data_IF_321704207661
#
_entry.id   IF_321704207661
#
_cell.length_a   1.000
_cell.length_b   1.000
_cell.length_c   1.000
_cell.angle_alpha   90.00
_cell.angle_beta   90.00
_cell.angle_gamma   90.00
#
_symmetry.space_group_name_H-M   'P 1'
#
loop_
_entity.id
_entity.type
_entity.pdbx_description
1 polymer ?
#
# COMPACT_ATOMS: atom_id res chain seq x y z
N UNK A 1 8.84 10.85 -3.89
CA UNK A 1 8.53 9.54 -2.82
C UNK A 1 7.78 10.21 -1.77
N UNK A 2 6.71 8.87 -1.74
CA UNK A 2 5.68 8.64 -1.01
C UNK A 2 5.88 7.72 0.75
N UNK A 3 5.60 9.02 1.55
CA UNK A 3 5.51 7.36 2.83
C UNK A 3 4.44 7.88 3.57
N UNK A 4 2.94 8.21 2.81
CA UNK A 4 1.49 8.72 3.39
C UNK A 4 1.57 7.49 4.29
N UNK A 5 1.06 7.62 5.38
CA UNK A 5 0.42 7.42 6.66
C UNK A 5 1.57 6.00 6.88
N UNK A 6 2.85 6.53 6.96
CA UNK A 6 3.95 5.75 7.69
C UNK A 6 3.91 6.63 8.82
N UNK A 7 4.33 5.91 9.67
CA UNK A 7 4.53 5.91 11.43
C UNK A 7 6.16 6.07 11.85
N UNK A 8 6.64 7.34 11.64
CA UNK A 8 8.04 6.92 11.95
C UNK A 8 8.07 7.64 13.77
N UNK A 9 8.73 6.95 14.49
CA UNK A 9 9.23 7.27 15.79
C UNK A 9 10.95 7.55 15.96
N UNK A 10 11.46 9.14 16.14
CA UNK A 10 13.02 9.27 16.17
C UNK A 10 13.17 9.95 17.42
N UNK A 11 13.80 9.05 17.98
CA UNK A 11 14.71 9.11 19.22
C UNK A 11 15.73 9.93 18.85
N UNK A 12 16.23 10.88 19.24
CA UNK A 12 17.24 12.11 19.29
C UNK A 12 18.04 11.96 20.72
N UNK A 13 19.19 11.64 20.38
CA UNK A 13 20.78 11.53 21.47
C UNK A 13 21.39 12.84 21.80
N UNK A 14 22.02 12.95 22.68
CA UNK A 14 22.70 14.21 23.20
C UNK A 14 23.76 14.25 22.17
N UNK A 15 24.38 14.86 20.97
CA UNK A 15 25.49 14.68 20.10
C UNK A 15 25.47 16.05 19.25
N UNK A 16 26.01 16.68 19.07
CA UNK A 16 26.04 17.74 18.02
C UNK A 16 25.08 17.78 16.53
N UNK A 17 25.24 16.40 16.25
CA UNK A 17 24.69 16.00 14.82
C UNK A 17 23.30 15.89 14.86
N UNK A 18 22.58 16.16 16.41
CA UNK A 18 21.28 16.24 16.59
C UNK A 18 20.55 17.44 15.99
N UNK A 19 21.72 18.60 15.51
CA UNK A 19 20.91 19.58 14.75
C UNK A 19 20.30 19.37 13.29
N UNK A 20 20.86 18.10 12.76
CA UNK A 20 19.94 17.56 11.31
C UNK A 20 18.79 16.85 11.51
N UNK A 21 17.83 16.93 12.40
CA UNK A 21 17.17 16.05 12.54
C UNK A 21 16.05 17.13 12.62
N UNK A 22 16.30 18.63 12.48
CA UNK A 22 15.21 19.00 12.08
C UNK A 22 14.75 19.36 10.42
N UNK A 23 16.21 18.65 9.87
CA UNK A 23 15.87 18.99 8.18
C UNK A 23 15.31 17.49 8.08
N UNK A 24 15.70 16.79 8.47
CA UNK A 24 15.26 15.12 8.45
C UNK A 24 13.65 15.19 9.03
N UNK A 25 12.94 15.28 9.92
CA UNK A 25 11.26 15.73 10.33
C UNK A 25 10.98 16.00 9.56
N UNK A 26 11.32 16.81 8.58
CA UNK A 26 10.64 18.27 7.73
C UNK A 26 10.61 16.89 6.74
N UNK A 27 11.67 16.69 6.12
CA UNK A 27 11.55 15.87 5.05
C UNK A 27 10.58 14.50 5.24
N UNK A 28 10.79 13.84 5.64
CA UNK A 28 9.67 12.52 6.40
C UNK A 28 7.88 13.07 6.41
N UNK A 29 8.04 14.75 7.20
CA UNK A 29 6.47 15.03 6.75
C UNK A 29 6.42 15.51 5.49
N UNK A 30 6.92 16.20 4.90
CA UNK A 30 6.57 17.02 3.11
C UNK A 30 6.54 15.32 2.53
N UNK A 31 6.53 14.42 2.58
CA UNK A 31 6.51 13.17 1.97
C UNK A 31 5.62 12.46 2.92
N UNK A 32 4.46 12.93 3.31
CA UNK A 32 3.31 12.46 4.04
C UNK A 32 3.58 11.56 5.10
N UNK A 33 4.63 11.17 5.83
CA UNK A 33 4.78 10.42 6.95
C UNK A 33 4.33 11.06 8.31
N UNK A 34 3.75 10.11 9.11
CA UNK A 34 3.79 10.98 10.62
C UNK A 34 4.55 10.44 11.51
N UNK A 35 5.30 11.38 11.89
CA UNK A 35 6.66 11.59 12.87
C UNK A 35 6.30 12.32 14.17
N UNK A 36 6.64 11.11 15.10
CA UNK A 36 6.74 11.40 16.87
C UNK A 36 8.44 11.63 17.29
N UNK A 37 8.39 12.14 17.73
CA UNK A 37 10.09 12.62 18.33
C UNK A 37 10.08 12.30 19.83
N UNK A 38 10.82 11.81 20.50
CA UNK A 38 11.60 11.52 21.52
C UNK A 38 12.85 12.22 21.80
N UNK A 39 13.11 12.54 22.95
CA UNK A 39 14.53 12.89 23.58
C UNK A 39 14.89 12.28 24.23
N UNK A 40 16.24 12.20 24.21
CA UNK A 40 17.15 11.89 25.70
C UNK A 40 17.03 13.46 26.46
N UNK A 41 17.07 13.27 27.86
CA UNK A 41 17.50 14.69 28.71
C UNK A 41 18.64 15.26 27.96
N UNK A 42 19.79 14.80 27.76
CA UNK A 42 20.81 15.25 26.87
C UNK A 42 20.30 15.96 25.76
N UNK A 43 20.16 15.64 24.77
CA UNK A 43 19.43 15.84 23.77
C UNK A 43 18.95 17.02 23.78
N UNK A 44 17.99 17.41 24.50
CA UNK A 44 17.15 18.58 24.92
C UNK A 44 18.55 20.31 25.08
N UNK A 45 19.88 19.79 25.19
CA UNK A 45 20.78 20.61 24.92
C UNK A 45 21.37 21.22 23.41
N UNK A 46 20.97 20.39 22.61
CA UNK A 46 21.61 20.49 20.95
C UNK A 46 19.96 20.69 20.57
N UNK A 47 18.83 20.65 20.93
CA UNK A 47 17.57 20.76 19.57
C UNK A 47 16.69 21.15 20.72
N UNK A 48 15.92 21.94 19.69
CA UNK A 48 14.61 22.73 20.34
C UNK A 48 13.05 21.77 20.53
N UNK A 49 12.62 21.95 21.86
CA UNK A 49 11.32 21.07 21.98
C UNK A 49 10.67 21.69 21.11
N UNK A 50 10.41 23.44 21.42
CA UNK A 50 9.62 23.96 20.26
C UNK A 50 9.91 24.12 18.37
N UNK A 51 10.77 23.81 17.97
CA UNK A 51 11.48 23.50 17.11
C UNK A 51 10.51 22.73 15.95
N UNK A 52 11.15 20.99 16.94
CA UNK A 52 10.83 19.76 16.35
C UNK A 52 9.36 19.43 16.87
N UNK A 53 8.70 20.11 17.83
CA UNK A 53 6.93 19.75 17.78
C UNK A 53 6.47 20.55 16.82
N UNK A 54 6.88 21.77 16.52
CA UNK A 54 6.27 22.65 14.94
C UNK A 54 6.76 21.96 13.91
N UNK A 55 7.84 21.17 13.85
CA UNK A 55 7.84 20.53 12.48
C UNK A 55 6.96 19.06 12.29
N UNK A 56 7.07 18.26 13.54
CA UNK A 56 6.13 17.26 13.58
C UNK A 56 5.03 17.62 13.59
N UNK A 57 4.48 18.48 14.16
CA UNK A 57 3.08 19.07 14.33
C UNK A 57 2.35 17.75 15.69
N UNK A 58 3.49 17.18 15.89
CA UNK A 58 3.24 16.54 17.09
C UNK A 58 4.03 17.12 18.64
N UNK A 59 3.76 16.60 20.05
CA UNK A 59 3.87 16.62 21.35
C UNK A 59 5.64 16.00 20.82
N UNK A 60 6.53 16.68 21.27
CA UNK A 60 8.14 15.72 21.87
C UNK A 60 8.02 15.51 23.17
N UNK A 61 8.33 14.23 23.23
CA UNK A 61 8.18 13.66 24.71
C UNK A 61 9.95 13.48 24.98
N UNK A 62 10.19 13.76 26.16
CA UNK A 62 11.65 13.69 26.58
C UNK A 62 11.59 13.05 28.02
N UNK A 63 10.84 13.11 29.16
CA UNK A 63 10.37 12.22 30.49
C UNK A 63 9.44 11.42 30.45
N UNK A 64 9.24 10.44 31.62
CA UNK A 64 8.36 9.61 31.44
C UNK A 64 7.09 10.30 32.38
N UNK A 65 6.91 11.43 32.13
CA UNK A 65 6.00 12.59 33.04
C UNK A 65 5.87 14.03 32.36
N UNK A 66 4.93 14.40 31.97
CA UNK A 66 4.79 15.99 32.10
C UNK A 66 4.81 16.58 33.20
N UNK A 67 5.21 18.01 33.41
CA UNK A 67 4.66 18.75 34.32
C UNK A 67 3.70 18.78 34.81
N UNK A 68 2.20 18.35 34.51
CA UNK A 68 0.82 18.20 34.46
C UNK A 68 0.95 17.13 35.03
N UNK A 69 2.14 16.02 35.35
CA UNK A 69 1.62 14.99 35.98
C UNK A 69 0.82 13.74 35.26
N UNK A 70 0.43 13.95 34.07
CA UNK A 70 0.64 12.94 32.81
C UNK A 70 1.78 11.70 32.87
N UNK A 71 1.35 11.08 32.67
CA UNK A 71 2.35 9.70 31.66
C UNK A 71 2.27 9.63 30.16
N UNK A 72 3.67 9.74 30.29
CA UNK A 72 4.08 9.57 28.70
C UNK A 72 4.23 8.01 28.35
N UNK A 73 3.18 6.88 27.99
CA UNK A 73 3.11 5.81 28.50
C UNK A 73 4.61 5.27 26.80
N UNK A 74 5.77 4.93 27.26
CA UNK A 74 6.50 4.36 26.64
C UNK A 74 6.40 3.38 25.63
N UNK A 75 5.22 2.31 26.13
CA UNK A 75 4.26 1.08 25.17
C UNK A 75 3.64 2.14 23.96
N UNK A 76 2.74 2.98 24.30
CA UNK A 76 1.77 3.39 23.36
C UNK A 76 2.95 3.68 22.27
N UNK A 77 3.82 4.81 22.66
CA UNK A 77 4.60 4.86 21.51
C UNK A 77 5.24 4.47 20.84
N UNK A 78 6.21 2.88 21.48
CA UNK A 78 6.54 2.15 20.75
C UNK A 78 5.68 1.38 20.09
N UNK A 79 4.31 0.78 20.21
CA UNK A 79 2.84 -0.02 19.33
C UNK A 79 2.82 1.26 18.50
N UNK A 80 2.65 2.54 18.48
CA UNK A 80 2.27 3.18 17.33
C UNK A 80 3.08 2.97 16.44
N UNK A 81 4.46 3.37 16.46
CA UNK A 81 5.55 3.14 15.05
C UNK A 81 5.41 2.45 13.91
N UNK A 82 5.60 2.64 12.84
CA UNK A 82 5.74 1.66 12.03
C UNK A 82 7.18 1.49 11.86
N UNK A 83 8.65 2.26 11.74
CA UNK A 83 9.45 2.11 12.63
C UNK A 83 9.98 3.31 13.50
N UNK A 84 11.36 2.43 14.26
CA UNK A 84 11.66 3.42 15.32
C UNK A 84 13.22 4.06 14.49
N UNK A 85 13.37 4.83 14.67
CA UNK A 85 14.70 5.58 14.13
C UNK A 85 15.48 6.45 15.61
N UNK A 86 17.11 5.60 15.54
CA UNK A 86 17.68 6.54 16.77
C UNK A 86 18.82 6.79 15.95
N UNK A 87 18.64 8.53 16.17
CA UNK A 87 19.29 9.24 15.19
C UNK A 87 19.35 11.02 15.48
N UNK A 88 20.65 11.14 16.21
CA UNK A 88 21.99 10.82 16.13
C UNK A 88 22.28 9.14 17.39
N UNK A 89 22.72 8.27 17.39
CA UNK A 89 22.89 7.46 18.39
C UNK A 89 24.22 7.47 19.13
N UNK A 90 24.10 8.21 20.33
CA UNK A 90 25.63 8.28 20.93
C UNK A 90 26.00 7.05 21.01
N UNK A 91 27.53 7.14 21.43
CA UNK A 91 28.04 5.71 21.96
C UNK A 91 27.02 5.92 23.79
N UNK A 92 26.97 6.48 24.46
CA UNK A 92 26.42 6.06 25.79
C UNK A 92 25.04 5.29 25.38
N UNK A 93 24.21 5.76 24.41
CA UNK A 93 22.70 5.84 24.29
C UNK A 93 22.70 3.96 23.90
N UNK A 94 23.88 4.01 22.36
CA UNK A 94 23.80 2.44 22.27
C UNK A 94 24.28 1.67 23.26
N UNK A 95 25.68 2.06 23.98
CA UNK A 95 25.54 1.19 25.04
C UNK A 95 24.43 0.64 25.77
N UNK A 96 23.37 1.88 25.97
CA UNK A 96 22.10 1.62 27.45
C UNK A 96 21.17 0.53 26.16
N UNK A 97 21.41 1.12 24.82
CA UNK A 97 20.33 -0.24 24.29
C UNK A 97 20.65 -1.45 24.18
N UNK A 98 21.90 -1.86 23.77
CA UNK A 98 22.30 -3.45 23.76
C UNK A 98 22.43 -3.89 25.19
N UNK A 99 22.65 -3.07 26.51
CA UNK A 99 22.71 -3.70 27.83
C UNK A 99 21.45 -3.72 28.81
N UNK A 100 20.82 -2.87 27.66
CA UNK A 100 19.25 -2.82 28.71
C UNK A 100 19.11 -2.12 30.10
N UNK A 101 19.58 -1.03 29.78
CA UNK A 101 19.82 0.30 31.04
C UNK A 101 19.11 0.92 30.82
N UNK A 102 17.68 0.73 31.16
CA UNK A 102 16.36 1.53 30.92
C UNK A 102 16.23 2.73 32.06
N UNK A 103 17.24 3.69 31.92
CA UNK A 103 17.27 4.91 32.64
C UNK A 103 16.46 6.23 32.43
N UNK A 104 16.29 5.79 31.35
CA UNK A 104 14.95 6.87 29.96
C UNK A 104 13.72 6.71 29.22
N UNK A 105 13.39 7.58 28.93
CA UNK A 105 12.20 7.38 28.22
C UNK A 105 12.61 6.64 26.28
N UNK A 106 13.33 7.04 26.07
CA UNK A 106 14.00 6.80 24.40
C UNK A 106 14.42 5.15 24.65
N UNK A 107 15.56 4.91 25.91
CA UNK A 107 15.63 3.34 26.01
C UNK A 107 14.39 2.61 26.39
N UNK A 108 13.24 3.01 27.26
CA UNK A 108 12.44 2.21 27.55
C UNK A 108 11.54 2.16 26.36
N UNK A 109 11.12 2.92 25.58
CA UNK A 109 10.15 2.62 24.48
C UNK A 109 11.53 2.04 23.53
N UNK A 110 12.44 2.38 22.93
CA UNK A 110 13.16 1.23 22.25
C UNK A 110 13.26 -0.44 22.67
N UNK A 111 13.26 -0.48 23.98
CA UNK A 111 13.14 -1.94 24.85
C UNK A 111 11.48 -2.48 24.46
N UNK A 112 10.65 -1.42 24.18
CA UNK A 112 9.15 -2.04 24.04
C UNK A 112 8.84 -2.31 22.77
N UNK A 113 9.78 -1.63 21.45
CA UNK A 113 9.49 -1.74 20.08
C UNK A 113 9.10 -2.97 20.00
N UNK A 114 8.40 -3.20 19.03
CA UNK A 114 8.04 -4.35 18.24
C UNK A 114 8.23 -3.82 16.85
N UNK A 115 8.29 -2.38 16.08
CA UNK A 115 8.68 -2.33 15.03
C UNK A 115 10.37 -2.53 14.23
N UNK A 116 10.85 -2.26 13.17
CA UNK A 116 12.39 -2.18 12.91
C UNK A 116 13.02 -1.31 13.66
N UNK A 117 14.11 -1.32 14.17
CA UNK A 117 14.75 -0.17 14.29
C UNK A 117 16.16 0.49 13.86
N UNK A 118 15.95 1.50 13.79
CA UNK A 118 17.30 2.01 12.86
C UNK A 118 18.29 2.82 13.51
N UNK A 119 19.52 2.80 13.78
CA UNK A 119 20.58 3.14 14.75
C UNK A 119 21.17 3.99 13.62
N UNK A 120 20.94 5.21 13.43
CA UNK A 120 22.02 5.95 13.14
C UNK A 120 23.06 6.49 14.11
N UNK A 121 24.30 6.15 13.93
CA UNK A 121 25.97 6.21 15.06
C UNK A 121 26.44 7.86 14.81
N UNK A 122 26.62 8.49 15.62
CA UNK A 122 27.15 9.42 15.73
C UNK A 122 28.15 10.13 17.03
N UNK A 123 29.39 10.27 16.83
CA UNK A 123 30.40 9.97 17.67
C UNK A 123 32.14 10.65 17.52
N UNK A 124 32.94 10.99 17.29
CA UNK A 124 33.94 11.10 17.61
C UNK A 124 34.42 10.38 17.35
N UNK A 125 35.90 9.72 15.98
CA UNK A 125 36.80 9.11 15.42
C UNK A 125 37.11 7.50 16.92
N UNK A 126 37.85 8.20 17.33
CA UNK A 126 38.44 7.19 18.49
C UNK A 126 36.90 6.70 19.34
N UNK A 127 36.56 7.29 19.58
CA UNK A 127 35.18 6.52 20.12
C UNK A 127 34.36 5.69 19.64
N UNK A 128 34.41 6.37 17.73
CA UNK A 128 33.46 4.76 17.17
C UNK A 128 34.61 3.93 16.72
N UNK A 129 35.82 3.82 16.54
CA UNK A 129 36.36 2.80 16.29
C UNK A 129 37.27 1.96 17.99
N UNK A 130 36.71 2.66 18.95
CA UNK A 130 36.71 1.90 20.04
C UNK A 130 36.29 0.70 20.24
N UNK A 131 36.85 -0.60 21.12
CA UNK A 131 36.28 -1.70 20.70
C UNK A 131 35.16 -2.33 21.70
N UNK A 132 34.60 -1.27 22.60
CA UNK A 132 33.41 -1.19 23.26
C UNK A 132 32.26 -0.90 22.34
N UNK A 133 32.53 0.39 21.55
CA UNK A 133 31.12 0.36 20.32
C UNK A 133 31.53 -0.30 19.16
N UNK A 134 32.53 -0.98 19.02
CA UNK A 134 32.23 -1.68 18.02
C UNK A 134 31.57 -3.29 18.42
N UNK A 135 32.13 -3.83 19.59
CA UNK A 135 31.10 -4.69 20.07
C UNK A 135 29.73 -4.38 19.93
N UNK A 136 29.39 -2.93 20.64
CA UNK A 136 27.57 -2.92 20.66
C UNK A 136 27.40 -2.64 19.31
N UNK A 137 27.48 -2.49 18.50
CA UNK A 137 26.98 -1.80 16.97
C UNK A 137 26.93 -3.33 16.65
N UNK A 138 27.89 -4.24 16.77
CA UNK A 138 27.79 -5.45 16.29
C UNK A 138 26.63 -6.17 16.95
N UNK A 139 26.46 -6.05 18.59
CA UNK A 139 25.91 -6.67 18.87
C UNK A 139 24.11 -5.97 18.78
N UNK A 140 23.69 -4.90 18.63
CA UNK A 140 23.09 -4.46 17.85
C UNK A 140 22.17 -4.57 16.49
N UNK A 141 23.29 -4.93 15.58
CA UNK A 141 23.12 -6.16 14.88
C UNK A 141 22.70 -7.22 15.16
N UNK A 142 22.80 -8.09 15.75
CA UNK A 142 22.53 -8.86 16.43
C UNK A 142 21.00 -9.13 17.16
N UNK A 143 20.77 -8.41 17.60
CA UNK A 143 19.73 -8.12 18.10
C UNK A 143 18.03 -7.46 16.94
N UNK A 144 18.90 -7.75 15.76
CA UNK A 144 18.05 -7.06 14.41
C UNK A 144 17.66 -5.37 14.85
N UNK A 145 18.57 -4.51 14.88
CA UNK A 145 18.57 -3.88 14.82
C UNK A 145 19.28 -3.55 13.11
N UNK A 146 18.59 -2.53 12.53
CA UNK A 146 19.54 -1.87 11.27
C UNK A 146 20.35 -0.70 11.56
N UNK A 147 21.73 -1.15 11.30
CA UNK A 147 22.43 0.17 11.30
C UNK A 147 22.82 1.16 10.19
N UNK A 148 22.31 2.05 10.26
CA UNK A 148 22.78 3.23 9.13
C UNK A 148 24.33 3.59 9.71
N UNK A 149 25.29 3.12 8.46
CA UNK A 149 26.87 3.26 8.51
C UNK A 149 26.92 4.87 8.98
N UNK A 150 28.04 4.93 9.83
CA UNK A 150 28.96 6.58 9.93
C UNK A 150 29.60 6.90 8.49
N UNK A 151 29.43 7.72 8.72
CA UNK A 151 30.29 8.28 7.05
C UNK A 151 31.38 9.23 7.35
N UNK A 152 32.61 9.52 6.92
CA UNK A 152 33.89 9.47 6.83
C UNK A 152 33.74 11.12 6.37
N UNK A 153 34.39 12.09 7.34
CA UNK A 153 34.12 13.51 6.80
C UNK A 153 34.94 14.08 8.22
N UNK A 154 35.14 15.58 8.23
CA UNK A 154 35.52 16.13 9.38
C UNK A 154 34.46 16.14 10.10
N UNK A 155 35.02 16.00 11.86
CA UNK A 155 33.90 15.99 12.70
C UNK A 155 34.09 17.16 13.85
N UNK A 156 33.33 17.28 14.42
CA UNK A 156 32.83 18.79 15.65
C UNK A 156 34.41 19.00 16.20
N UNK A 157 35.09 17.44 16.17
CA UNK A 157 36.57 18.01 17.00
C UNK A 157 38.10 18.13 16.10
N UNK A 158 37.46 18.48 14.61
CA UNK A 158 38.38 18.91 13.78
C UNK A 158 39.29 17.89 13.17
N UNK A 159 39.29 16.86 13.91
CA UNK A 159 39.34 15.31 13.00
C UNK A 159 38.83 14.65 12.11
N UNK A 160 39.61 14.15 10.95
CA UNK A 160 38.81 13.41 9.98
C UNK A 160 38.68 12.43 10.08
N UNK A 161 37.71 11.74 9.84
CA UNK A 161 37.37 10.38 9.84
C UNK A 161 36.30 9.53 9.66
N UNK A 162 35.65 8.38 10.08
CA UNK A 162 34.51 7.50 10.44
C UNK A 162 33.90 7.99 11.59
N UNK A 163 32.61 8.59 11.64
CA UNK A 163 32.48 9.01 12.89
C UNK A 163 30.78 9.77 12.85
N UNK A 164 31.15 10.49 11.81
CA UNK A 164 30.21 11.41 11.61
C UNK A 164 28.89 11.24 10.95
N UNK A 165 27.77 11.22 11.85
CA UNK A 165 26.48 10.75 11.11
C UNK A 165 25.40 11.03 10.01
N UNK A 166 25.24 9.82 9.93
CA UNK A 166 24.91 9.93 7.95
C UNK A 166 24.19 11.06 7.66
N UNK A 167 24.33 11.65 6.37
CA UNK A 167 23.54 12.62 5.84
C UNK A 167 21.76 12.16 5.94
N UNK A 168 21.31 12.99 6.20
CA UNK A 168 19.93 13.52 6.08
C UNK A 168 19.48 12.87 4.94
N UNK A 169 19.88 12.84 3.59
CA UNK A 169 19.06 11.91 2.42
C UNK A 169 19.28 10.88 2.64
N UNK A 170 20.77 10.16 3.04
CA UNK A 170 21.10 8.57 3.16
C UNK A 170 20.06 8.37 4.31
N UNK A 171 19.74 8.78 5.18
CA UNK A 171 19.20 7.79 6.33
C UNK A 171 17.76 7.69 5.97
N UNK A 172 16.81 9.09 5.15
CA UNK A 172 15.80 9.15 4.78
C UNK A 172 15.70 8.13 3.75
N UNK A 173 16.25 7.92 2.70
CA UNK A 173 16.77 7.10 1.50
C UNK A 173 16.53 5.57 2.24
N UNK A 174 17.22 5.12 3.12
CA UNK A 174 17.77 4.05 4.07
C UNK A 174 16.47 3.69 4.32
N UNK A 175 15.56 4.47 5.04
CA UNK A 175 14.21 4.25 5.66
C UNK A 175 12.81 4.17 4.71
N UNK A 176 13.06 5.12 3.86
CA UNK A 176 11.93 5.15 2.28
C UNK A 176 12.28 3.39 1.75
N UNK A 177 13.51 3.33 1.10
CA UNK A 177 14.12 2.18 0.26
C UNK A 177 13.41 0.87 1.16
N UNK A 178 13.58 0.49 2.79
CA UNK A 178 13.05 0.17 3.14
C UNK A 178 11.44 -0.29 3.47
N UNK A 179 10.92 0.99 3.58
CA UNK A 179 9.48 0.81 3.51
C UNK A 179 8.98 0.21 1.97
N UNK A 180 9.62 0.94 1.59
CA UNK A 180 9.15 0.08 -0.32
C UNK A 180 9.99 -1.29 -0.02
N UNK A 181 10.59 -2.00 0.15
CA UNK A 181 11.10 -3.11 0.03
C UNK A 181 10.58 -4.35 0.82
N UNK A 182 9.86 -3.44 2.12
CA UNK A 182 8.49 -3.75 2.41
C UNK A 182 7.09 -4.39 1.52
N UNK A 183 6.87 -3.41 0.89
CA UNK A 183 6.30 -3.85 -0.47
C UNK A 183 6.92 -5.02 -1.08
N UNK A 184 6.58 -6.11 -0.38
CA UNK A 184 7.42 -7.74 -0.60
C UNK A 184 6.65 -7.50 -2.61
N UNK A 185 7.04 -7.75 -3.17
CA UNK A 185 7.28 -8.48 -4.49
C UNK A 185 6.18 -9.92 -4.14
N UNK A 186 5.39 -9.77 -3.40
CA UNK A 186 5.08 -10.65 -2.94
C UNK A 186 3.80 -11.85 -4.12
N UNK A 187 3.98 -10.90 -5.00
CA UNK A 187 3.09 -11.25 -6.58
C UNK A 187 4.31 -11.68 -7.20
N UNK A 188 5.60 -11.79 -7.44
CA UNK A 188 6.77 -12.14 -8.29
C UNK A 188 6.50 -13.60 -8.61
N UNK A 189 7.02 -13.23 -10.26
CA UNK A 189 6.46 -14.54 -10.78
C UNK A 189 5.02 -15.21 -10.99
N UNK A 190 4.04 -14.18 -10.55
CA UNK A 190 2.72 -14.44 -10.67
C UNK A 190 2.24 -13.29 -11.83
N UNK A 191 1.26 -13.68 -12.64
CA UNK A 191 0.98 -13.54 -14.00
C UNK A 191 -0.79 -13.03 -13.34
N UNK A 192 -0.98 -11.73 -13.26
CA UNK A 192 -2.58 -11.24 -12.87
C UNK A 192 -2.91 -10.95 -13.98
N UNK A 193 -3.99 -11.09 -14.66
CA UNK A 193 -5.29 -10.70 -15.21
C UNK A 193 -6.51 -9.63 -14.99
N UNK A 194 -6.86 -8.52 -15.30
CA UNK A 194 -7.38 -7.92 -14.57
C UNK A 194 -8.49 -7.55 -16.04
N UNK A 195 -9.75 -7.45 -15.83
CA UNK A 195 -10.76 -6.27 -16.88
C UNK A 195 -11.10 -5.43 -16.46
N UNK A 196 -11.28 -4.04 -16.68
CA UNK A 196 -11.81 -2.84 -16.29
C UNK A 196 -12.28 -2.39 -17.65
N UNK A 197 -12.78 -1.42 -17.19
CA UNK A 197 -14.51 -0.31 -17.73
C UNK A 197 -15.36 -1.10 -17.93
N UNK A 198 -16.14 -0.19 -19.14
CA UNK A 198 -17.48 -0.74 -19.85
C UNK A 198 -17.12 -1.36 -20.82
N UNK A 199 -18.06 -2.59 -21.11
CA UNK A 199 -18.54 -2.44 -22.18
C UNK A 199 -19.55 -2.08 -23.25
N UNK A 200 -19.33 -1.43 -24.94
CA UNK A 200 -20.32 -0.95 -25.69
C UNK A 200 -20.75 -1.83 -26.93
N UNK A 201 -21.86 -2.27 -26.56
CA UNK A 201 -22.69 -3.12 -27.69
C UNK A 201 -22.87 -2.00 -28.78
N UNK A 202 -22.63 -1.92 -30.00
CA UNK A 202 -22.67 -0.93 -30.94
C UNK A 202 -24.41 -1.23 -31.46
N UNK A 203 -25.44 -0.53 -31.69
CA UNK A 203 -26.46 -0.29 -31.86
C UNK A 203 -26.22 0.17 -33.65
N UNK A 204 -25.47 1.44 -34.01
CA UNK A 204 -24.81 1.76 -35.13
C UNK A 204 -24.13 2.33 -35.16
N UNK A 205 -23.37 3.01 -35.68
CA UNK A 205 -21.63 3.28 -35.84
C UNK A 205 -21.98 4.88 -34.33
N UNK A 206 -22.89 4.84 -34.12
CA UNK A 206 -23.13 6.37 -33.59
C UNK A 206 -23.56 6.30 -31.73
N UNK A 207 -24.68 4.52 -31.70
CA UNK A 207 -25.07 4.30 -30.84
C UNK A 207 -24.53 3.43 -30.04
N UNK A 208 -24.77 3.13 -28.77
CA UNK A 208 -24.17 1.55 -28.27
C UNK A 208 -25.21 1.54 -26.74
N UNK A 209 -25.41 0.53 -26.24
CA UNK A 209 -25.83 -0.02 -24.86
C UNK A 209 -24.34 0.14 -24.26
N UNK A 210 -24.65 0.60 -23.21
CA UNK A 210 -23.52 0.23 -22.23
C UNK A 210 -23.81 0.60 -20.61
N UNK A 211 -22.64 0.04 -19.68
CA UNK A 211 -22.79 0.36 -17.99
C UNK A 211 -22.39 1.45 -17.89
N UNK A 212 -22.45 2.64 -17.32
CA UNK A 212 -21.85 3.68 -16.41
C UNK A 212 -20.63 3.80 -15.36
N UNK A 213 -19.81 2.25 -16.11
CA UNK A 213 -19.02 2.05 -15.39
C UNK A 213 -17.64 3.75 -16.23
N UNK A 214 -16.48 3.62 -14.83
CA UNK A 214 -15.65 4.52 -15.00
C UNK A 214 -14.66 3.97 -15.44
N UNK A 215 -14.39 2.58 -14.81
CA UNK A 215 -13.13 1.66 -14.90
C UNK A 215 -11.84 2.12 -14.04
N UNK A 216 -12.12 3.12 -13.08
CA UNK A 216 -11.12 3.52 -12.04
C UNK A 216 -10.71 2.69 -11.21
N UNK A 217 -11.70 1.73 -10.08
CA UNK A 217 -11.26 0.27 -9.56
C UNK A 217 -10.64 -0.84 -10.74
N UNK A 218 -10.76 -0.91 -12.16
CA UNK A 218 -10.11 -2.09 -12.49
C UNK A 218 -9.03 -1.36 -13.43
N UNK A 219 -8.70 -0.05 -12.78
CA UNK A 219 -6.53 0.41 -12.62
C UNK A 219 -6.61 0.56 -12.04
N UNK A 220 -6.90 0.77 -10.70
CA UNK A 220 -5.95 0.54 -9.22
C UNK A 220 -5.57 -0.76 -8.52
N UNK A 221 -6.07 -1.41 -9.35
CA UNK A 221 -5.63 -3.11 -9.03
C UNK A 221 -4.93 -3.23 -9.38
N UNK A 222 -4.37 -3.21 -10.91
CA UNK A 222 -3.03 -3.52 -11.69
C UNK A 222 -2.19 -3.01 -11.66
N UNK A 223 -2.45 -1.94 -11.20
CA UNK A 223 -1.32 -0.93 -10.76
C UNK A 223 -0.78 -1.41 -8.90
N UNK A 224 -1.63 -1.70 -8.17
CA UNK A 224 -1.41 -2.22 -7.01
C UNK A 224 -0.27 -3.60 -7.40
N UNK A 225 -1.05 -4.73 -8.47
CA UNK A 225 -0.17 -5.75 -8.48
C UNK A 225 0.95 -5.39 -9.07
N UNK A 226 0.93 -4.66 -10.20
CA UNK A 226 2.57 -4.45 -10.46
C UNK A 226 3.22 -4.00 -9.77
N UNK A 227 2.82 -3.01 -8.46
CA UNK A 227 3.86 -2.28 -7.47
C UNK A 227 4.28 -3.78 -6.59
N UNK A 228 3.34 -4.84 -6.21
CA UNK A 228 3.77 -6.37 -6.01
C UNK A 228 4.59 -6.74 -6.55
N UNK A 229 5.00 -6.87 -7.89
CA UNK A 229 6.10 -7.48 -8.87
C UNK A 229 5.65 -8.18 -9.86
N UNK A 230 3.99 -8.26 -9.43
CA UNK A 230 3.00 -9.49 -10.70
C UNK A 230 3.89 -8.72 -12.50
N UNK A 231 3.94 -9.74 -13.35
CA UNK A 231 3.37 -9.86 -14.55
C UNK A 231 2.45 -9.17 -14.45
N UNK A 232 1.52 -8.36 -15.26
CA UNK A 232 0.41 -7.36 -15.26
C UNK A 232 -0.30 -7.58 -16.47
N UNK A 233 -1.72 -8.30 -16.97
CA UNK A 233 -1.94 -7.81 -18.48
C UNK A 233 -3.63 -7.04 -17.76
N UNK A 234 -3.89 -5.90 -18.41
CA UNK A 234 -4.66 -5.31 -18.20
C UNK A 234 -6.03 -4.89 -19.44
N UNK A 235 -7.33 -6.14 -19.52
CA UNK A 235 -8.06 -5.64 -20.95
C UNK A 235 -8.87 -4.95 -20.09
N UNK A 236 -8.93 -3.67 -20.72
CA UNK A 236 -10.16 -2.19 -20.35
C UNK A 236 -11.15 -2.24 -21.30
N UNK A 237 -12.24 -2.22 -21.58
CA UNK A 237 -12.96 -1.57 -22.23
C UNK A 237 -13.11 -0.28 -21.91
N UNK A 238 -14.15 0.88 -23.14
CA UNK A 238 -13.72 2.35 -23.58
C UNK A 238 -13.81 3.33 -21.90
N UNK A 239 -12.85 3.57 -22.17
CA UNK A 239 -12.41 4.65 -20.72
C UNK A 239 -11.22 5.55 -21.03
N UNK A 240 -11.27 6.70 -20.58
CA UNK A 240 -10.67 7.96 -20.13
C UNK A 240 -8.90 7.91 -19.48
N UNK A 241 -9.10 6.71 -18.83
CA UNK A 241 -7.90 6.70 -17.99
C UNK A 241 -6.84 5.95 -18.60
N UNK A 242 -5.69 6.15 -17.80
CA UNK A 242 -4.46 5.70 -18.62
C UNK A 242 -3.67 5.06 -17.75
N UNK A 243 -2.39 4.73 -17.58
CA UNK A 243 -1.51 4.33 -16.97
C UNK A 243 0.01 4.10 -17.51
N UNK A 244 1.15 4.83 -16.49
CA UNK A 244 2.10 4.65 -17.08
C UNK A 244 3.05 3.50 -16.49
N UNK A 245 2.85 2.56 -15.90
CA UNK A 245 3.21 1.82 -14.45
C UNK A 245 3.41 0.46 -16.14
N UNK A 246 4.41 -0.45 -15.78
CA UNK A 246 4.76 -1.62 -16.55
C UNK A 246 3.96 -2.93 -16.49
N UNK A 247 2.54 -2.35 -17.18
CA UNK A 247 1.58 -3.15 -17.13
C UNK A 247 0.87 -3.38 -18.93
N UNK A 248 1.13 -4.31 -19.20
CA UNK A 248 0.38 -4.66 -20.58
C UNK A 248 -0.90 -4.63 -21.04
N UNK A 249 -1.40 -3.49 -21.85
CA UNK A 249 -2.42 -2.62 -21.83
C UNK A 249 -3.46 -3.29 -22.97
N UNK A 250 -4.52 -4.25 -23.32
CA UNK A 250 -5.08 -4.33 -24.10
C UNK A 250 -6.63 -3.94 -24.21
N UNK A 251 -6.34 -2.77 -25.44
CA UNK A 251 -8.40 -1.70 -25.21
C UNK A 251 -9.18 -2.73 -26.39
N UNK A 252 -10.35 -3.00 -25.68
CA UNK A 252 -11.43 -3.88 -26.37
C UNK A 252 -12.49 -2.91 -26.43
N UNK A 253 -13.78 -2.88 -27.19
CA UNK A 253 -15.25 -2.21 -27.04
C UNK A 253 -15.93 -3.11 -26.49
N UNK A 254 -16.39 -4.39 -27.10
CA UNK A 254 -17.28 -5.23 -26.43
C UNK A 254 -17.07 -5.89 -25.69
N UNK A 255 -18.62 -7.27 -25.43
CA UNK A 255 -18.00 -8.31 -24.76
C UNK A 255 -17.71 -9.28 -25.32
N UNK A 256 -17.69 -9.49 -26.59
CA UNK A 256 -17.59 -10.27 -27.40
C UNK A 256 -15.98 -10.19 -27.46
N UNK A 257 -15.29 -9.02 -27.76
CA UNK A 257 -14.11 -8.49 -27.49
C UNK A 257 -13.22 -9.09 -26.52
N UNK A 258 -13.50 -8.05 -25.41
CA UNK A 258 -13.64 -8.96 -23.69
C UNK A 258 -13.18 -10.09 -23.92
N UNK A 259 -14.36 -10.90 -24.07
CA UNK A 259 -14.48 -12.46 -23.98
C UNK A 259 -13.35 -12.78 -24.54
N UNK A 260 -12.57 -12.60 -25.58
CA UNK A 260 -11.63 -12.83 -26.77
C UNK A 260 -10.24 -13.29 -26.19
N UNK A 261 -9.91 -11.67 -25.46
CA UNK A 261 -8.99 -11.00 -25.29
C UNK A 261 -8.53 -12.01 -23.75
N UNK A 262 -9.52 -12.11 -23.00
CA UNK A 262 -9.50 -12.95 -21.63
C UNK A 262 -8.91 -14.38 -22.16
N UNK A 263 -9.73 -14.81 -23.09
CA UNK A 263 -9.15 -16.23 -23.21
C UNK A 263 -8.28 -16.85 -24.16
N UNK A 264 -7.02 -15.67 -24.53
CA UNK A 264 -6.17 -15.62 -25.05
C UNK A 264 -4.75 -15.56 -23.42
N UNK A 265 -5.28 -14.95 -22.60
CA UNK A 265 -4.48 -14.57 -21.51
C UNK A 265 -4.77 -15.56 -20.39
N UNK A 266 -5.95 -16.42 -20.52
CA UNK A 266 -6.39 -17.29 -19.35
C UNK A 266 -5.57 -18.21 -18.87
N UNK A 267 -4.91 -19.53 -19.64
CA UNK A 267 -4.41 -20.25 -19.67
C UNK A 267 -3.06 -19.93 -18.67
N UNK A 268 -2.25 -19.19 -19.04
CA UNK A 268 -0.67 -18.46 -18.37
C UNK A 268 -1.54 -17.52 -17.14
N UNK A 269 -2.27 -17.11 -16.58
CA UNK A 269 -2.43 -16.64 -15.60
C UNK A 269 -3.18 -17.28 -14.37
N UNK A 270 -2.30 -16.77 -13.12
CA UNK A 270 -2.24 -17.14 -11.95
C UNK A 270 -3.52 -16.42 -10.98
N UNK A 271 -4.04 -15.49 -11.46
CA UNK A 271 -5.11 -14.31 -10.38
C UNK A 271 -5.27 -13.96 -11.65
N UNK A 272 -6.86 -14.24 -11.81
CA UNK A 272 -8.02 -13.36 -12.71
C UNK A 272 -8.62 -12.82 -11.42
N UNK A 273 -8.94 -11.17 -11.87
CA UNK A 273 -10.03 -10.00 -11.21
C UNK A 273 -10.51 -9.55 -12.65
N UNK A 274 -12.09 -9.84 -12.51
CA UNK A 274 -12.84 -9.37 -13.57
C UNK A 274 -13.83 -8.49 -12.70
N UNK A 275 -13.29 -7.34 -12.93
CA UNK A 275 -13.99 -6.00 -12.53
C UNK A 275 -14.61 -5.27 -13.53
N UNK A 276 -14.76 -5.55 -14.67
CA UNK A 276 -15.72 -5.03 -16.00
C UNK A 276 -16.66 -5.04 -15.75
N UNK A 277 -17.80 -3.95 -16.13
CA UNK A 277 -19.06 -3.75 -16.36
C UNK A 277 -19.32 -4.47 -17.79
N UNK A 278 -19.25 -5.62 -18.08
CA UNK A 278 -19.67 -6.22 -18.87
C UNK A 278 -20.92 -6.16 -19.00
N UNK A 279 -22.08 -5.63 -20.71
CA UNK A 279 -23.45 -5.88 -20.96
C UNK A 279 -23.25 -7.30 -21.03
N UNK A 280 -24.32 -7.45 -20.67
CA UNK A 280 -24.97 -8.69 -20.12
C UNK A 280 -26.05 -9.14 -21.92
N UNK A 281 -26.44 -8.29 -22.70
CA UNK A 281 -26.95 -8.24 -23.93
C UNK A 281 -26.15 -7.36 -24.61
N UNK A 282 -25.99 -7.54 -26.10
CA UNK A 282 -26.12 -7.16 -27.36
C UNK A 282 -27.11 -6.44 -28.23
N UNK A 283 -26.89 -5.90 -29.06
CA UNK A 283 -28.20 -6.26 -30.45
C UNK A 283 -27.77 -7.06 -31.54
N UNK A 284 -28.75 -7.81 -31.51
CA UNK A 284 -28.92 -8.68 -32.51
C UNK A 284 -27.64 -8.58 -33.98
N UNK A 285 -28.41 -7.45 -34.46
CA UNK A 285 -27.97 -7.14 -35.68
C UNK A 285 -27.40 -5.56 -35.05
N UNK A 286 -26.19 -5.44 -35.83
CA UNK A 286 -25.64 -4.03 -35.59
C UNK A 286 -26.00 -2.89 -37.22
N UNK A 287 -26.88 -1.78 -37.09
CA UNK A 287 -26.48 -0.85 -38.07
C UNK A 287 -25.27 -0.54 -39.10
N UNK A 288 -25.35 -1.00 -40.55
CA UNK A 288 -24.16 -0.62 -41.09
C UNK A 288 -24.14 1.34 -40.97
N UNK A 289 -24.95 1.70 -40.92
CA UNK A 289 -25.45 3.25 -41.26
C UNK A 289 -25.95 3.77 -39.84
N UNK A 290 -25.99 5.04 -39.56
CA UNK A 290 -26.53 5.99 -37.98
C UNK A 290 -28.19 5.84 -38.95
N UNK A 291 -29.02 4.86 -38.39
CA UNK A 291 -30.71 4.63 -37.99
C UNK A 291 -31.00 5.81 -38.21
N UNK A 292 -32.19 6.35 -38.99
CA UNK A 292 -32.46 7.55 -39.22
C UNK A 292 -33.77 7.73 -38.33
N UNK A 293 -34.27 8.49 -37.90
CA UNK A 293 -35.58 8.54 -37.18
C UNK A 293 -37.06 8.92 -38.23
N UNK A 294 -37.60 7.59 -38.07
CA UNK A 294 -38.57 7.58 -39.21
C UNK A 294 -39.49 7.37 -38.56
N UNK A 295 -39.78 6.70 -37.00
CA UNK A 295 -40.83 6.39 -36.34
C UNK A 295 -40.98 6.92 -34.64
N UNK A 296 -42.22 7.29 -34.67
CA UNK A 296 -41.87 7.53 -32.67
C UNK A 296 -41.49 6.56 -31.81
N UNK A 297 -41.02 5.67 -32.12
CA UNK A 297 -40.50 4.34 -31.24
C UNK A 297 -39.58 3.49 -32.08
N UNK A 298 -38.74 3.10 -31.70
CA UNK A 298 -37.67 1.94 -32.09
C UNK A 298 -37.29 0.90 -31.16
N UNK A 299 -37.58 -0.25 -31.84
CA UNK A 299 -37.38 -1.49 -31.40
C UNK A 299 -36.35 -1.77 -31.23
N UNK A 300 -35.11 -2.81 -30.54
CA UNK A 300 -34.01 -3.26 -30.84
C UNK A 300 -34.48 -4.76 -29.75
N UNK A 301 -34.31 -5.83 -30.91
CA UNK A 301 -33.64 -6.98 -30.32
C UNK A 301 -32.90 -7.48 -29.29
N UNK A 302 -32.59 -7.37 -28.67
CA UNK A 302 -31.15 -8.34 -28.08
C UNK A 302 -30.62 -9.88 -27.69
N UNK A 303 -29.69 -9.76 -27.91
CA UNK A 303 -29.35 -11.25 -27.55
C UNK A 303 -28.25 -11.42 -26.16
N UNK A 304 -28.19 -12.66 -25.98
CA UNK A 304 -27.15 -12.16 -24.35
C UNK A 304 -25.56 -12.67 -25.25
N UNK A 305 -24.67 -11.64 -23.83
CA UNK A 305 -23.47 -11.30 -24.82
C UNK A 305 -23.12 -13.24 -23.91
N UNK A 306 -22.10 -13.25 -24.25
CA UNK A 306 -21.00 -14.34 -23.40
C UNK A 306 -20.75 -14.29 -22.25
N UNK A 307 -20.83 -15.42 -21.42
CA UNK A 307 -20.90 -14.79 -19.98
C UNK A 307 -19.38 -15.13 -19.82
N UNK A 308 -18.29 -14.37 -19.93
CA UNK A 308 -16.62 -14.52 -19.34
C UNK A 308 -16.58 -15.21 -17.90
N UNK A 309 -17.02 -14.21 -17.06
CA UNK A 309 -16.62 -14.73 -15.38
C UNK A 309 -17.24 -16.55 -15.63
N UNK A 310 -18.69 -17.19 -15.86
CA UNK A 310 -19.05 -18.16 -15.97
C UNK A 310 -17.60 -18.97 -16.65
N UNK A 311 -17.78 -18.69 -17.99
CA UNK A 311 -16.91 -19.60 -18.88
C UNK A 311 -15.15 -19.94 -17.96
N UNK A 312 -14.64 -18.99 -17.58
CA UNK A 312 -13.63 -18.79 -17.19
C UNK A 312 -13.88 -19.86 -15.63
N UNK A 313 -14.92 -19.75 -14.62
CA UNK A 313 -14.99 -20.68 -13.82
C UNK A 313 -15.22 -22.32 -13.62
N UNK A 314 -15.59 -22.14 -15.62
CA UNK A 314 -15.65 -23.90 -16.03
C UNK A 314 -14.62 -24.37 -16.59
N UNK A 315 -14.04 -23.62 -17.02
CA UNK A 315 -12.10 -23.88 -17.84
C UNK A 315 -11.14 -23.54 -16.61
N UNK A 316 -11.26 -23.37 -15.73
CA UNK A 316 -10.17 -22.63 -14.71
C UNK A 316 -9.37 -24.35 -14.08
N UNK A 317 -8.77 -24.40 -13.74
CA UNK A 317 -7.83 -25.78 -13.28
C UNK A 317 -7.29 -24.81 -11.86
N UNK A 318 -5.75 -23.64 -12.14
CA UNK A 318 -4.98 -23.49 -10.88
C UNK A 318 -5.69 -22.10 -10.64
N UNK A 319 -6.28 -21.28 -11.32
CA UNK A 319 -6.13 -19.89 -11.37
C UNK A 319 -7.07 -19.16 -10.08
N UNK A 320 -6.69 -18.34 -9.20
CA UNK A 320 -7.30 -17.84 -8.61
C UNK A 320 -8.53 -16.93 -9.29
N UNK A 321 -9.54 -17.03 -8.70
CA UNK A 321 -10.82 -16.09 -9.80
C UNK A 321 -11.37 -15.44 -9.23
N UNK A 322 -11.53 -14.29 -9.11
CA UNK A 322 -12.07 -13.38 -8.13
C UNK A 322 -12.88 -12.41 -9.25
N UNK A 323 -14.23 -12.61 -8.90
CA UNK A 323 -15.46 -11.75 -9.65
C UNK A 323 -15.87 -10.52 -8.71
N UNK A 324 -16.78 -9.36 -9.58
CA UNK A 324 -17.22 -8.31 -8.94
C UNK A 324 -18.34 -8.75 -9.13
N UNK A 325 -19.25 -8.10 -8.21
CA UNK A 325 -20.76 -8.16 -7.87
C UNK A 325 -21.28 -6.48 -7.25
N UNK A 326 -22.17 -6.02 -8.27
CA UNK A 326 -22.76 -4.92 -7.63
C UNK A 326 -24.82 -5.01 -7.71
N UNK A 327 -24.69 -4.94 -6.68
CA UNK A 327 -26.28 -5.65 -6.40
C UNK A 327 -27.02 -4.76 -5.51
N UNK A 328 -28.50 -3.97 -5.88
CA UNK A 328 -29.48 -3.18 -4.76
C UNK A 328 -30.08 -3.96 -4.05
N UNK A 329 -30.23 -5.17 -4.33
CA UNK A 329 -31.52 -5.36 -3.33
C UNK A 329 -30.96 -7.07 -3.04
N UNK A 330 -31.27 -7.66 -1.99
CA UNK A 330 -30.48 -9.34 -2.09
C UNK A 330 -29.23 -9.52 -1.80
N UNK A 331 -28.18 -8.23 -1.69
CA UNK A 331 -26.87 -8.11 -1.65
C UNK A 331 -25.76 -9.37 -1.28
N UNK A 332 -26.20 -9.95 -0.47
CA UNK A 332 -24.92 -10.52 -0.07
C UNK A 332 -25.53 -12.43 -0.76
N UNK A 333 -26.39 -12.62 -0.35
CA UNK A 333 -27.68 -14.02 -1.01
C UNK A 333 -27.27 -14.16 -2.28
N UNK A 334 -27.32 -12.90 -3.42
CA UNK A 334 -26.81 -12.77 -4.62
C UNK A 334 -25.38 -12.96 -4.98
N UNK A 335 -24.56 -12.43 -4.07
CA UNK A 335 -23.27 -12.45 -4.26
C UNK A 335 -22.81 -14.09 -3.75
N UNK A 336 -23.29 -14.77 -2.54
CA UNK A 336 -22.76 -15.90 -2.81
C UNK A 336 -23.22 -17.04 -3.48
N UNK A 337 -24.16 -17.00 -4.32
CA UNK A 337 -25.43 -17.44 -5.33
C UNK A 337 -24.23 -17.15 -6.25
N UNK A 338 -23.48 -16.33 -6.76
CA UNK A 338 -23.05 -15.99 -7.67
C UNK A 338 -21.35 -16.61 -8.14
N UNK A 339 -20.69 -16.51 -6.65
CA UNK A 339 -19.79 -17.38 -5.91
C UNK A 339 -20.01 -19.10 -6.55
N UNK A 340 -20.85 -19.65 -5.78
CA UNK A 340 -21.03 -20.71 -6.16
C UNK A 340 -21.06 -21.17 -7.86
N UNK A 341 -22.38 -20.15 -8.60
CA UNK A 341 -23.13 -20.95 -9.79
C UNK A 341 -21.46 -20.45 -11.01
N UNK A 342 -20.38 -19.70 -10.39
CA UNK A 342 -19.40 -19.38 -11.86
C UNK A 342 -17.93 -19.75 -10.80
N UNK A 343 -18.37 -20.46 -10.08
CA UNK A 343 -17.27 -21.44 -9.46
C UNK A 343 -15.95 -20.66 -9.05
N UNK A 344 -16.28 -19.08 -8.20
CA UNK A 344 -15.28 -18.26 -8.14
C UNK A 344 -14.58 -19.03 -6.70
N UNK A 345 -13.41 -18.40 -6.40
CA UNK A 345 -12.64 -18.38 -5.34
C UNK A 345 -12.90 -17.09 -4.24
N UNK A 346 -13.13 -16.25 -4.91
CA UNK A 346 -13.54 -15.19 -4.33
C UNK A 346 -14.60 -14.35 -4.70
N UNK A 347 -15.28 -13.35 -4.15
CA UNK A 347 -16.33 -12.26 -4.82
C UNK A 347 -16.10 -10.76 -4.19
N UNK A 348 -15.76 -9.66 -4.73
CA UNK A 348 -15.90 -8.44 -4.02
C UNK A 348 -17.58 -8.11 -4.75
N UNK A 349 -17.81 -7.90 -3.14
CA UNK A 349 -19.78 -6.84 -3.58
C UNK A 349 -19.50 -5.49 -3.05
N UNK A 350 -19.73 -4.70 -3.90
CA UNK A 350 -20.03 -3.36 -3.48
C UNK A 350 -21.56 -2.87 -3.85
N UNK A 351 -21.92 -1.91 -2.64
CA UNK A 351 -23.10 -1.44 -3.11
C UNK A 351 -23.57 -0.50 -3.13
N UNK A 352 -24.88 -0.10 -3.68
CA UNK A 352 -24.78 0.86 -4.21
C UNK A 352 -25.54 2.20 -3.09
N UNK A 353 -25.73 1.12 -2.04
CA UNK A 353 -26.73 2.02 -0.72
C UNK A 353 -25.99 2.58 -0.17
N UNK A 354 -24.45 2.08 -0.22
CA UNK A 354 -23.64 3.33 0.54
C UNK A 354 -22.89 5.04 0.37
N UNK A 355 -23.71 5.71 0.54
CA UNK A 355 -23.10 7.09 0.38
C UNK A 355 -21.62 7.51 0.20
N UNK A 356 -21.21 7.76 -0.88
CA UNK A 356 -19.36 7.78 -1.28
C UNK A 356 -18.96 6.49 -1.86
N UNK A 357 -20.20 5.52 -2.55
CA UNK A 357 -19.52 3.95 -2.73
C UNK A 357 -20.02 4.48 -4.24
N UNK A 358 -19.93 3.92 -5.28
CA UNK A 358 -20.22 3.39 -6.59
C UNK A 358 -19.61 3.42 -7.94
N UNK A 359 -19.76 3.94 -9.11
CA UNK A 359 -19.16 3.94 -9.89
C UNK A 359 -18.46 5.12 -10.52
N UNK A 360 -18.34 6.54 -9.69
CA UNK A 360 -18.41 8.21 -10.23
C UNK A 360 -17.43 8.36 -9.48
N UNK A 361 -17.46 7.60 -8.09
CA UNK A 361 -16.66 8.03 -6.84
C UNK A 361 -15.35 7.62 -6.95
N UNK A 362 -14.43 8.73 -5.78
CA UNK A 362 -12.88 7.98 -5.80
C UNK A 362 -12.69 6.78 -4.91
N UNK A 363 -13.95 6.77 -3.76
CA UNK A 363 -13.60 5.99 -2.60
C UNK A 363 -14.64 4.88 -2.89
N UNK A 364 -14.57 3.60 -2.35
CA UNK A 364 -15.89 2.59 -2.60
C UNK A 364 -15.45 1.92 -0.88
N UNK A 365 -17.05 1.31 -0.77
CA UNK A 365 -16.75 0.27 0.34
C UNK A 365 -16.98 -0.91 -0.44
N UNK A 366 -16.32 -2.17 0.29
CA UNK A 366 -16.40 -3.28 -0.27
C UNK A 366 -16.75 -4.14 0.66
N UNK A 367 -17.47 -5.39 0.32
CA UNK A 367 -17.39 -6.70 1.45
C UNK A 367 -16.54 -7.76 0.77
N UNK A 368 -15.97 -8.84 0.96
CA UNK A 368 -15.14 -9.61 0.66
C UNK A 368 -15.76 -10.95 1.10
N UNK A 369 -16.12 -11.72 -0.12
CA UNK A 369 -16.73 -13.36 0.57
C UNK A 369 -15.92 -14.10 -0.66
N UNK A 370 -15.66 -15.12 0.51
CA UNK A 370 -15.15 -16.51 -0.40
C UNK A 370 -15.98 -17.46 0.53
N UNK A 371 -15.98 -19.00 -0.30
CA UNK A 371 -16.74 -20.31 0.45
C UNK A 371 -16.84 -20.44 1.41
N UNK A 372 -15.22 -20.09 2.42
CA UNK A 372 -15.00 -20.32 3.89
C UNK A 372 -15.67 -19.45 4.53
N UNK A 373 -15.42 -18.15 4.26
CA UNK A 373 -15.64 -16.36 5.29
C UNK A 373 -16.02 -15.57 4.45
N UNK A 374 -16.17 -14.07 5.21
CA UNK A 374 -16.39 -12.79 4.54
C UNK A 374 -15.98 -12.00 5.43
N UNK A 375 -15.71 -10.62 4.86
CA UNK A 375 -15.06 -9.47 5.33
C UNK A 375 -15.72 -8.34 4.96
N UNK A 376 -16.03 -7.42 5.83
CA UNK A 376 -15.99 -5.57 5.53
C UNK A 376 -15.00 -5.07 5.82
N UNK A 377 -15.35 -4.23 4.47
CA UNK A 377 -14.37 -3.17 4.61
C UNK A 377 -15.26 -1.80 4.89
N UNK A 378 -14.47 -0.37 5.68
CA UNK A 378 -14.56 0.44 5.86
C UNK A 378 -14.18 1.23 4.40
N UNK A 379 -15.48 2.38 3.97
CA UNK A 379 -15.16 3.49 2.69
C UNK A 379 -13.30 3.38 2.81
N UNK A 380 -12.95 3.70 1.69
CA UNK A 380 -11.26 4.63 1.24
C UNK A 380 -11.50 4.63 -0.05
N UNK A 381 -10.39 5.02 -0.36
CA UNK A 381 -10.02 5.52 -1.89
C UNK A 381 -10.01 3.81 -2.44
N UNK A 382 -10.23 3.90 -3.70
CA UNK A 382 -10.09 3.28 -4.76
C UNK A 382 -8.27 1.98 -4.86
N UNK A 383 -7.83 3.01 -4.26
CA UNK A 383 -5.99 2.61 -4.16
C UNK A 383 -6.14 1.92 -2.79
N UNK A 384 -6.58 2.33 -1.62
CA UNK A 384 -6.64 1.48 -0.86
C UNK A 384 -7.51 -0.18 -0.98
N UNK A 385 -8.50 0.40 -1.47
CA UNK A 385 -9.63 -0.75 -1.84
C UNK A 385 -8.99 -1.88 -2.31
N UNK A 386 -8.03 -1.19 -3.67
CA UNK A 386 -7.30 -2.39 -4.62
C UNK A 386 -6.10 -3.28 -3.63
N UNK A 387 -5.35 -2.37 -2.65
CA UNK A 387 -4.46 -3.35 -1.38
C UNK A 387 -5.63 -4.41 -0.93
N UNK A 388 -6.67 -3.78 -0.14
CA UNK A 388 -7.29 -4.89 0.83
C UNK A 388 -7.91 -5.80 0.19
N UNK A 389 -7.78 -6.04 -1.56
CA UNK A 389 -8.43 -7.05 -2.46
C UNK A 389 -6.85 -7.77 -2.81
N UNK A 390 -6.14 -7.19 -3.10
CA UNK A 390 -5.06 -8.21 -2.90
C UNK A 390 -4.34 -9.07 -1.96
N UNK A 391 -4.30 -8.14 -0.58
CA UNK A 391 -3.47 -8.68 0.84
C UNK A 391 -4.76 -9.97 1.04
N UNK A 392 -6.03 -9.72 0.38
CA UNK A 392 -7.15 -10.65 0.92
C UNK A 392 -6.71 -12.29 0.09
N UNK A 393 -6.68 -11.88 -1.35
CA UNK A 393 -5.98 -12.65 -2.11
C UNK A 393 -4.68 -13.26 -2.30
N UNK A 394 -3.61 -12.50 -1.57
CA UNK A 394 -2.50 -13.37 -0.96
C UNK A 394 -2.37 -14.37 0.03
N UNK A 395 -3.59 -13.72 1.31
CA UNK A 395 -4.15 -14.61 2.06
C UNK A 395 -4.48 -15.47 2.36
N UNK A 396 -5.54 -15.61 0.47
CA UNK A 396 -6.48 -16.87 0.44
C UNK A 396 -5.08 -17.81 -0.78
N UNK A 397 -4.27 -17.58 -1.51
CA UNK A 397 -3.17 -18.14 -1.79
C UNK A 397 -2.35 -19.12 -0.96
N UNK A 398 -1.74 -18.38 0.40
CA UNK A 398 -1.09 -18.79 1.29
C UNK A 398 -2.01 -19.88 2.26
N UNK A 399 -2.96 -20.08 2.55
CA UNK A 399 -4.27 -21.00 3.13
C UNK A 399 -3.89 -22.37 1.61
N UNK A 400 -4.35 -22.05 0.53
CA UNK A 400 -4.52 -23.04 -0.57
C UNK A 400 -2.88 -24.13 -0.17
N UNK A 401 -2.07 -23.87 -0.22
CA UNK A 401 -0.79 -24.00 -0.37
C UNK A 401 -0.40 -25.14 1.48
N UNK A 402 -1.13 -24.39 2.08
CA UNK A 402 -0.79 -25.59 3.64
C UNK A 402 -1.79 -26.43 3.65
#
# INVERSE_FOLDING_TARGET
>A
MDLSGKKILIAVTGGIAAYKINTLVRDFIKNGAEVQVLLTPSAKEFVSHLTLSTLSKRKVFSEFSSQDGEWNSHVDLALWADVMLVAPCTANTLAKMVNGVCDNLVIATYLSAKCPVFIAPAMDLDMYIHPSTERNLKLAEEYGNIIIPAEEGELASGLIGKGRMAETENIYKTIFDFFNSKQKKSLAGKTVLVTAGPTYEAIDPVRFIGNHSSGKMGFAIPEEAEKRGAKVILISGPTVLRTDKNISLEKVNSAKEMYNAVFQHFDNTDIAIMSAAVADYAPKEVAQEKIKKNDDEMTITLVKNPDILKTMGEKKKNQFLVGFALETQNEEENAKGKLVRKNLDMIVLNSLKDSGAGFKNDTNKIKIITPSEQKDFALKSKEDVAKDILDFVEEQLQKKHT
#
